data_IF_346614802963
#
_entry.id   IF_346614802963
#
_cell.length_a   1.000
_cell.length_b   1.000
_cell.length_c   1.000
_cell.angle_alpha   90.00
_cell.angle_beta   90.00
_cell.angle_gamma   90.00
#
_symmetry.space_group_name_H-M   'P 1'
#
loop_
_entity.id
_entity.type
_entity.pdbx_description
1 polymer ?
#
# COMPACT_ATOMS: atom_id res chain seq x y z
N UNK A 1 -40.16 -40.78 -2.72
CA UNK A 1 -40.07 -39.69 -2.28
C UNK A 1 -38.80 -39.17 -2.60
N UNK A 2 -38.12 -37.88 -3.33
CA UNK A 2 -36.61 -37.67 -3.01
C UNK A 2 -36.97 -36.22 -3.00
N UNK A 3 -36.56 -35.32 -1.97
CA UNK A 3 -36.41 -34.20 -1.26
C UNK A 3 -35.69 -33.01 -2.24
N UNK A 4 -36.32 -31.97 -2.43
CA UNK A 4 -35.79 -30.88 -3.36
C UNK A 4 -34.53 -30.10 -3.19
N UNK A 5 -34.36 -29.88 -4.48
CA UNK A 5 -32.86 -29.00 -4.38
C UNK A 5 -33.38 -27.45 -4.78
N UNK A 6 -33.58 -26.89 -3.51
CA UNK A 6 -33.97 -25.17 -3.34
C UNK A 6 -32.88 -24.93 -4.38
N UNK A 7 -33.62 -24.12 -5.74
CA UNK A 7 -32.78 -23.47 -6.64
C UNK A 7 -32.33 -21.93 -6.00
N UNK A 8 -31.17 -21.43 -5.25
CA UNK A 8 -30.86 -20.64 -4.98
C UNK A 8 -31.82 -19.38 -6.25
N UNK A 9 -32.90 -18.28 -5.48
CA UNK A 9 -33.02 -17.23 -6.85
C UNK A 9 -32.20 -16.10 -6.52
N UNK A 10 -32.12 -15.49 -7.76
CA UNK A 10 -31.79 -14.19 -8.00
C UNK A 10 -31.89 -13.40 -6.75
N UNK A 11 -32.72 -13.32 -5.83
CA UNK A 11 -33.41 -12.54 -4.96
C UNK A 11 -32.53 -13.30 -3.75
N UNK A 12 -31.69 -13.98 -3.58
CA UNK A 12 -30.67 -14.22 -2.53
C UNK A 12 -30.08 -13.27 -1.75
N UNK A 13 -30.70 -13.01 -0.06
CA UNK A 13 -30.21 -11.89 0.54
C UNK A 13 -28.37 -11.61 0.48
N UNK A 14 -27.91 -10.92 0.14
CA UNK A 14 -26.43 -10.71 0.01
C UNK A 14 -25.81 -11.19 1.35
N UNK A 15 -24.98 -12.00 0.98
CA UNK A 15 -23.86 -12.62 2.57
C UNK A 15 -23.70 -11.95 2.74
N UNK A 16 -23.72 -12.00 4.76
CA UNK A 16 -23.29 -10.87 5.57
C UNK A 16 -22.04 -10.36 5.75
N UNK A 17 -23.05 -8.87 6.08
CA UNK A 17 -22.48 -7.57 6.00
C UNK A 17 -20.75 -7.73 6.39
N UNK A 18 -19.72 -8.58 6.99
CA UNK A 18 -18.83 -8.89 7.02
C UNK A 18 -18.21 -9.65 6.37
N UNK A 19 -18.80 -10.23 5.47
CA UNK A 19 -17.70 -10.26 4.10
C UNK A 19 -17.36 -9.23 3.22
N UNK A 20 -18.26 -8.15 3.23
CA UNK A 20 -17.69 -6.81 2.43
C UNK A 20 -16.39 -5.84 3.38
N UNK A 21 -16.55 -5.84 4.58
CA UNK A 21 -15.91 -5.27 5.19
C UNK A 21 -14.33 -6.44 4.71
N UNK A 22 -13.68 -5.76 4.10
CA UNK A 22 -12.01 -5.85 3.60
C UNK A 22 -11.31 -4.82 4.21
N UNK A 23 -11.35 -4.88 5.68
CA UNK A 23 -10.26 -4.07 6.23
C UNK A 23 -9.19 -3.85 5.89
N UNK A 24 -8.80 -2.78 5.57
CA UNK A 24 -7.19 -2.76 5.23
C UNK A 24 -6.12 -3.46 6.09
N UNK A 25 -5.65 -4.78 5.50
CA UNK A 25 -4.51 -5.71 6.55
C UNK A 25 -3.76 -4.58 6.90
N UNK A 26 -3.79 -4.27 8.35
CA UNK A 26 -3.13 -3.34 9.08
C UNK A 26 -1.74 -3.86 8.82
N UNK A 27 -1.01 -2.33 8.32
CA UNK A 27 0.42 -2.84 7.73
C UNK A 27 1.43 -3.41 8.50
N UNK A 28 1.30 -4.96 8.37
CA UNK A 28 2.14 -5.57 9.16
C UNK A 28 2.97 -4.56 9.92
N UNK A 29 3.23 -4.44 11.33
CA UNK A 29 4.40 -4.03 11.83
C UNK A 29 5.36 -5.38 11.73
N UNK A 30 5.98 -5.08 10.63
CA UNK A 30 7.27 -5.84 10.90
C UNK A 30 8.40 -4.90 11.42
N UNK A 31 8.37 -4.75 12.59
CA UNK A 31 9.40 -4.09 13.37
C UNK A 31 10.92 -5.17 13.18
N UNK A 32 11.18 -4.36 11.97
CA UNK A 32 12.74 -4.77 11.63
C UNK A 32 13.22 -3.43 12.48
N UNK A 33 14.40 -3.85 13.06
CA UNK A 33 15.14 -2.46 13.45
C UNK A 33 15.21 -1.56 12.92
N UNK A 34 15.60 -1.40 11.56
CA UNK A 34 15.70 -0.27 10.45
C UNK A 34 14.27 0.44 10.13
N UNK A 35 13.17 -0.05 11.06
CA UNK A 35 11.91 0.79 10.90
C UNK A 35 11.59 1.80 11.89
N UNK A 36 12.43 1.87 13.20
CA UNK A 36 12.55 2.38 14.49
C UNK A 36 13.00 4.02 14.39
N UNK A 37 13.22 4.36 13.30
CA UNK A 37 13.53 5.78 12.78
C UNK A 37 12.88 6.55 11.14
N UNK A 38 11.87 5.50 10.79
CA UNK A 38 11.15 5.43 9.58
C UNK A 38 9.83 6.38 10.64
N UNK A 39 9.78 7.77 9.18
CA UNK A 39 8.37 8.06 9.63
C UNK A 39 7.68 8.28 8.00
N UNK A 40 6.10 8.34 8.13
CA UNK A 40 5.61 8.27 7.68
C UNK A 40 5.13 10.17 6.35
N UNK A 41 5.59 9.92 5.47
CA UNK A 41 5.42 10.85 4.47
C UNK A 41 4.31 11.19 3.52
N UNK A 42 3.56 12.46 3.80
CA UNK A 42 2.13 12.64 2.84
C UNK A 42 2.96 13.86 2.13
N UNK A 43 2.57 13.87 0.91
CA UNK A 43 2.86 14.95 0.09
C UNK A 43 1.80 15.06 -1.32
N UNK A 44 1.49 16.39 -1.39
CA UNK A 44 0.56 16.63 -2.51
C UNK A 44 1.55 16.67 -3.95
N UNK A 45 0.84 15.81 -4.70
CA UNK A 45 2.06 16.16 -5.94
C UNK A 45 0.23 16.32 -7.11
N UNK A 46 1.24 17.17 -7.80
CA UNK A 46 0.35 17.19 -9.26
C UNK A 46 -0.35 15.99 -10.09
N UNK A 47 -1.33 15.56 -10.39
CA UNK A 47 -2.04 14.21 -10.79
C UNK A 47 -1.31 13.37 -11.81
N UNK A 48 -0.58 14.32 -12.76
CA UNK A 48 0.33 14.13 -13.92
C UNK A 48 1.61 13.66 -13.03
N UNK A 49 2.10 14.43 -12.50
CA UNK A 49 3.63 14.45 -11.95
C UNK A 49 3.60 12.61 -10.97
N UNK A 50 1.91 12.16 -10.55
CA UNK A 50 1.96 11.22 -9.26
C UNK A 50 1.80 10.26 -11.10
N UNK A 51 0.94 10.52 -11.86
CA UNK A 51 1.04 9.08 -13.00
C UNK A 51 2.56 8.98 -13.72
N UNK A 52 3.77 9.98 -13.69
CA UNK A 52 4.91 9.85 -14.07
C UNK A 52 5.68 9.02 -13.50
N UNK A 53 6.01 9.37 -11.75
CA UNK A 53 6.16 8.98 -11.13
C UNK A 53 6.03 7.20 -10.85
N UNK A 54 4.55 6.66 -11.00
CA UNK A 54 3.84 5.74 -10.80
C UNK A 54 4.69 4.36 -12.40
N UNK A 55 5.16 5.27 -13.18
CA UNK A 55 5.24 4.84 -14.33
C UNK A 55 6.96 4.81 -14.90
N UNK A 56 7.69 5.66 -13.66
CA UNK A 56 8.90 5.47 -14.09
C UNK A 56 9.63 4.28 -13.21
N UNK A 57 8.81 4.20 -11.92
CA UNK A 57 8.78 2.83 -10.73
C UNK A 57 8.34 1.93 -11.41
N UNK A 58 7.01 1.47 -12.21
CA UNK A 58 7.11 0.61 -12.57
C UNK A 58 8.41 0.04 -13.65
N UNK A 59 8.40 0.79 -14.52
CA UNK A 59 9.57 0.51 -15.91
C UNK A 59 11.04 -0.08 -15.07
N UNK A 60 11.10 0.85 -13.75
CA UNK A 60 12.78 0.15 -12.70
C UNK A 60 12.06 -0.95 -12.21
N UNK A 61 11.13 -1.52 -11.95
CA UNK A 61 10.36 -2.78 -11.40
C UNK A 61 10.47 -2.63 -9.65
N UNK A 62 10.61 -1.56 -9.65
CA UNK A 62 10.72 -0.81 -7.93
C UNK A 62 9.38 -0.01 -7.00
N UNK A 63 8.74 -0.09 -6.36
CA UNK A 63 7.89 0.82 -5.42
C UNK A 63 8.16 2.16 -5.66
N UNK A 64 7.19 2.99 -6.03
CA UNK A 64 6.91 4.65 -5.87
C UNK A 64 7.85 5.24 -4.66
N UNK A 65 7.49 4.03 -3.08
CA UNK A 65 7.83 4.52 -2.06
C UNK A 65 9.90 4.18 -2.39
N UNK A 66 10.01 3.02 -2.62
CA UNK A 66 11.65 2.74 -2.91
C UNK A 66 12.29 3.76 -3.84
N UNK A 67 11.53 4.31 -4.63
CA UNK A 67 12.31 5.72 -5.61
C UNK A 67 12.38 6.76 -5.63
N UNK A 68 11.49 7.05 -4.54
CA UNK A 68 11.10 8.28 -3.30
C UNK A 68 12.44 8.49 -2.47
N UNK A 69 12.77 7.22 -1.63
CA UNK A 69 13.84 7.33 -0.43
C UNK A 69 15.13 7.29 -1.64
N UNK A 70 15.07 6.96 -2.36
CA UNK A 70 16.44 6.48 -3.32
C UNK A 70 16.89 8.15 -3.46
N UNK A 71 15.67 8.77 -4.40
CA UNK A 71 15.83 10.37 -4.94
C UNK A 71 16.47 10.91 -3.65
N UNK A 72 15.56 11.04 -2.26
CA UNK A 72 15.81 11.65 -1.22
C UNK A 72 17.31 11.47 -0.58
N UNK A 73 17.63 10.09 -0.14
CA UNK A 73 18.66 9.99 0.05
C UNK A 73 19.88 10.60 -0.85
N UNK A 74 19.62 10.38 -2.47
CA UNK A 74 20.36 11.48 -3.38
C UNK A 74 20.82 13.13 -2.88
N UNK A 75 19.24 13.30 -2.32
CA UNK A 75 19.74 15.11 -2.38
C UNK A 75 19.94 15.08 -0.78
N UNK A 76 19.72 14.26 0.17
CA UNK A 76 19.66 14.77 1.57
C UNK A 76 21.43 13.79 1.70
N UNK A 77 22.10 13.56 1.56
CA UNK A 77 22.93 12.80 2.01
C UNK A 77 23.33 13.21 3.68
N UNK A 78 23.30 11.94 4.17
CA UNK A 78 24.06 11.96 5.66
C UNK A 78 25.47 12.74 5.58
N UNK A 79 25.24 13.96 6.63
CA UNK A 79 26.57 14.39 6.87
C UNK A 79 27.13 13.50 7.82
N UNK A 80 28.78 13.79 7.34
CA UNK A 80 29.53 12.94 8.41
C UNK A 80 29.65 13.43 9.61
N UNK A 81 28.96 14.49 10.12
CA UNK A 81 29.65 15.50 11.13
C UNK A 81 28.29 14.75 12.29
N UNK A 82 27.24 14.67 12.29
CA UNK A 82 25.91 14.97 12.94
C UNK A 82 26.01 13.62 13.98
N UNK A 83 26.20 13.83 14.83
CA UNK A 83 25.67 12.62 16.25
C UNK A 83 24.40 12.40 15.88
N UNK A 84 24.14 11.04 15.56
CA UNK A 84 22.80 10.53 15.90
C UNK A 84 22.54 10.41 17.58
#
# INVERSE_FOLDING_TARGET
MTERSTRRGFASRPGDAESWIKAPEAHARRADDASAFTARLTIDVAPALRGRIKIAAFRRGVTVADMLRELLSREFPVDPGEPS
#
